data_IF_297056671219
#
_entry.id   IF_297056671219
#
_cell.length_a   1.000
_cell.length_b   1.000
_cell.length_c   1.000
_cell.angle_alpha   90.00
_cell.angle_beta   90.00
_cell.angle_gamma   90.00
#
_symmetry.space_group_name_H-M   'P 1'
#
loop_
_entity.id
_entity.type
_entity.pdbx_description
1 polymer ?
#
# COMPACT_ATOMS: atom_id res chain seq x y z
N UNK A 1 -13.47 -5.44 -8.27
CA UNK A 1 -11.90 -6.12 -7.43
C UNK A 1 -12.29 -7.75 -8.27
N UNK A 2 -13.25 -8.30 -8.24
CA UNK A 2 -13.16 -9.76 -8.60
C UNK A 2 -12.94 -10.22 -9.81
N UNK A 3 -13.26 -9.54 -10.89
CA UNK A 3 -13.24 -9.60 -12.13
C UNK A 3 -12.18 -9.40 -12.56
N UNK A 4 -10.85 -8.63 -12.13
CA UNK A 4 -9.63 -8.30 -12.40
C UNK A 4 -8.78 -8.38 -11.37
N UNK A 5 -8.71 -7.84 -10.06
CA UNK A 5 -7.88 -7.76 -9.26
C UNK A 5 -7.74 -9.32 -8.63
N UNK A 6 -8.57 -10.04 -8.54
CA UNK A 6 -8.31 -10.78 -7.25
C UNK A 6 -7.71 -12.23 -8.84
N UNK A 7 -8.19 -12.67 -9.87
CA UNK A 7 -7.73 -13.25 -11.10
C UNK A 7 -6.37 -13.28 -11.50
N UNK A 8 -6.01 -11.88 -10.85
CA UNK A 8 -4.73 -11.32 -10.84
C UNK A 8 -3.36 -11.37 -9.73
N UNK A 9 -4.21 -11.44 -9.04
CA UNK A 9 -3.17 -11.53 -7.67
C UNK A 9 -3.18 -13.20 -7.80
N UNK A 10 -4.25 -14.25 -7.46
CA UNK A 10 -4.08 -15.20 -7.79
C UNK A 10 -2.66 -15.87 -8.52
N UNK A 11 -3.34 -15.36 -9.85
CA UNK A 11 -2.28 -15.99 -10.90
C UNK A 11 -0.66 -15.46 -10.72
N UNK A 12 -0.35 -14.54 -10.05
CA UNK A 12 1.10 -13.95 -10.18
C UNK A 12 1.45 -14.41 -8.72
N UNK A 13 0.35 -14.80 -7.74
CA UNK A 13 1.35 -15.76 -6.67
C UNK A 13 1.56 -16.79 -6.97
N UNK A 14 0.64 -17.64 -7.34
CA UNK A 14 0.79 -18.83 -7.81
C UNK A 14 1.61 -19.61 -8.68
N UNK A 15 1.97 -18.31 -10.36
CA UNK A 15 3.14 -18.38 -10.71
C UNK A 15 4.34 -18.18 -10.43
N UNK A 16 4.57 -16.99 -9.62
CA UNK A 16 6.09 -17.05 -8.90
C UNK A 16 6.63 -17.96 -7.70
N UNK A 17 5.15 -18.56 -7.34
CA UNK A 17 5.80 -19.44 -6.26
C UNK A 17 6.29 -20.69 -6.94
N UNK A 18 5.61 -21.17 -8.24
CA UNK A 18 6.10 -22.28 -8.69
C UNK A 18 7.28 -22.11 -9.53
N UNK A 19 8.21 -20.30 -9.73
CA UNK A 19 9.13 -20.57 -10.01
C UNK A 19 10.41 -21.08 -9.25
N UNK A 20 10.10 -21.44 -7.75
CA UNK A 20 11.04 -22.05 -6.79
C UNK A 20 12.36 -20.40 -6.63
N UNK A 21 12.12 -19.58 -7.09
CA UNK A 21 13.03 -18.74 -7.12
C UNK A 21 12.61 -17.65 -6.19
N UNK A 22 13.26 -17.46 -4.84
CA UNK A 22 12.59 -16.62 -4.05
C UNK A 22 13.20 -15.08 -4.04
N UNK A 23 14.51 -15.08 -4.69
CA UNK A 23 15.31 -13.26 -4.81
C UNK A 23 13.67 -12.91 -6.01
N UNK A 24 13.25 -13.95 -7.04
CA UNK A 24 12.27 -13.00 -8.20
C UNK A 24 10.74 -12.85 -7.41
N UNK A 25 10.47 -13.94 -6.11
CA UNK A 25 9.19 -13.70 -5.89
C UNK A 25 9.46 -12.06 -4.78
N UNK A 26 10.05 -12.18 -4.05
CA UNK A 26 10.80 -11.01 -3.11
C UNK A 26 10.78 -9.49 -3.99
N UNK A 27 11.59 -9.80 -4.81
CA UNK A 27 11.04 -8.64 -5.74
C UNK A 27 10.39 -8.11 -6.50
N UNK A 28 9.56 -9.20 -7.25
CA UNK A 28 8.37 -9.01 -8.00
C UNK A 28 7.05 -8.51 -6.58
N UNK A 29 7.27 -8.90 -5.64
CA UNK A 29 6.01 -8.45 -4.80
C UNK A 29 6.15 -6.98 -4.24
N UNK A 30 7.76 -7.22 -3.98
CA UNK A 30 7.96 -5.37 -3.63
C UNK A 30 7.59 -4.52 -4.48
N UNK A 31 8.21 -4.82 -6.07
CA UNK A 31 7.59 -3.83 -6.99
C UNK A 31 5.53 -3.86 -7.20
N UNK A 32 5.30 -4.97 -6.81
CA UNK A 32 3.70 -4.83 -6.89
C UNK A 32 3.34 -3.91 -5.81
N UNK A 33 3.51 -4.39 -4.62
CA UNK A 33 3.35 -3.39 -3.56
C UNK A 33 3.44 -2.02 -3.57
N UNK A 34 4.78 -1.75 -4.01
CA UNK A 34 4.52 0.19 -4.43
C UNK A 34 4.01 -0.03 -5.10
N UNK A 35 3.25 -0.42 -6.54
CA UNK A 35 3.27 0.21 -7.80
C UNK A 35 1.72 0.52 -7.38
N UNK A 36 1.06 -0.93 -6.39
CA UNK A 36 -0.56 -0.73 -6.19
C UNK A 36 -0.79 0.21 -5.34
N UNK A 37 0.17 0.22 -4.14
CA UNK A 37 -0.18 1.96 -3.65
C UNK A 37 -0.02 3.37 -3.95
N UNK A 38 0.75 3.19 -4.94
CA UNK A 38 1.17 4.36 -5.85
C UNK A 38 0.04 4.80 -6.58
N UNK A 39 -0.57 3.48 -7.10
CA UNK A 39 -1.94 3.58 -7.97
C UNK A 39 -2.96 4.03 -7.06
N UNK A 40 -2.93 3.72 -5.73
CA UNK A 40 -4.07 4.08 -4.90
C UNK A 40 -4.89 5.07 -4.75
N UNK A 41 -5.91 6.02 -5.41
CA UNK A 41 -6.48 7.35 -5.02
C UNK A 41 -6.82 8.07 -3.85
N UNK A 42 -6.68 7.25 -2.71
CA UNK A 42 -6.64 8.01 -1.35
C UNK A 42 -5.11 7.87 -0.91
N UNK A 43 -4.41 7.57 -1.24
CA UNK A 43 -3.00 8.12 -0.88
C UNK A 43 -2.98 9.70 -1.57
N UNK A 44 -3.31 9.35 -2.88
CA UNK A 44 -3.00 11.12 -3.54
C UNK A 44 -3.65 11.97 -2.93
N UNK A 45 -5.13 11.66 -2.54
CA UNK A 45 -6.22 12.65 -1.89
C UNK A 45 -5.43 13.23 -0.28
N UNK A 46 -4.57 11.90 0.20
CA UNK A 46 -3.66 12.17 1.67
C UNK A 46 -2.85 13.05 1.31
N UNK A 47 -2.00 13.21 -0.06
CA UNK A 47 -0.80 13.61 0.37
C UNK A 47 -0.96 15.63 -0.31
N UNK A 48 -2.35 15.63 -0.99
CA UNK A 48 -2.56 16.74 -1.63
C UNK A 48 -3.58 17.37 -0.45
N UNK A 49 -3.50 17.08 0.91
CA UNK A 49 -3.92 17.52 2.44
C UNK A 49 -2.76 17.94 3.04
N UNK A 50 -1.51 17.55 2.98
CA UNK A 50 -0.47 17.66 3.44
C UNK A 50 0.67 18.07 2.50
N UNK A 51 0.37 18.49 1.49
CA UNK A 51 1.25 18.72 0.55
C UNK A 51 1.83 20.47 0.62
N UNK A 52 1.39 21.28 1.73
CA UNK A 52 2.27 22.65 1.79
C UNK A 52 3.52 22.56 3.42
N UNK A 53 3.41 21.10 3.82
CA UNK A 53 4.17 20.68 4.58
C UNK A 53 5.50 19.42 4.25
N UNK A 54 5.05 18.43 3.36
CA UNK A 54 5.60 17.14 2.83
C UNK A 54 5.05 17.06 1.26
N UNK A 55 6.46 17.16 0.47
CA UNK A 55 6.17 17.16 -0.71
C UNK A 55 5.02 15.82 -1.49
N UNK A 56 4.41 15.49 -2.03
CA UNK A 56 3.16 14.97 -2.15
C UNK A 56 4.12 13.71 -2.73
N UNK A 57 5.45 14.06 -3.97
CA UNK A 57 5.91 12.98 -4.76
C UNK A 57 6.37 12.12 -3.23
N UNK A 58 7.17 12.40 -2.37
CA UNK A 58 7.41 12.17 -1.37
C UNK A 58 7.17 11.81 -0.17
N UNK A 59 5.38 11.59 -0.08
CA UNK A 59 4.72 11.13 1.14
C UNK A 59 4.57 9.44 -0.15
N UNK A 60 3.84 10.00 -0.98
CA UNK A 60 3.40 8.83 -1.78
C UNK A 60 4.37 7.91 -2.01
N UNK A 61 5.81 7.48 -2.32
CA UNK A 61 6.88 6.93 -2.58
C UNK A 61 7.45 6.75 -0.93
N UNK A 62 7.46 7.33 -0.10
CA UNK A 62 7.59 6.72 1.28
C UNK A 62 6.46 5.37 1.69
N UNK A 63 5.20 6.20 1.78
CA UNK A 63 4.21 5.39 2.11
C UNK A 63 3.89 3.61 0.99
N UNK A 64 4.05 3.99 -0.47
CA UNK A 64 4.38 2.77 -1.38
C UNK A 64 5.61 2.01 -1.10
N UNK A 65 6.85 2.40 -0.74
CA UNK A 65 8.20 1.59 -0.21
C UNK A 65 7.58 0.85 1.07
N UNK A 66 7.17 1.64 1.95
CA UNK A 66 6.51 1.02 3.11
C UNK A 66 5.68 -0.33 3.14
N UNK A 67 4.69 -0.04 2.11
CA UNK A 67 3.47 -0.98 2.01
C UNK A 67 4.63 -2.11 0.86
N UNK A 68 5.60 -1.54 0.22
CA UNK A 68 6.34 -2.69 -0.46
C UNK A 68 6.73 -3.32 0.26
N UNK A 69 7.51 -3.17 1.36
CA UNK A 69 8.45 -4.24 2.41
C UNK A 69 7.81 -4.75 3.05
N UNK A 70 6.66 -4.53 3.62
CA UNK A 70 5.85 -5.22 3.95
C UNK A 70 5.14 -6.12 3.91
N UNK A 71 4.77 -6.15 2.68
CA UNK A 71 4.40 -7.73 1.75
C UNK A 71 5.47 -8.27 1.84
N UNK A 72 6.23 -7.99 1.11
CA UNK A 72 7.56 -8.80 0.93
C UNK A 72 7.70 -9.64 2.52
N UNK A 73 7.58 -8.68 3.52
CA UNK A 73 7.77 -9.56 5.06
C UNK A 73 6.66 -10.48 4.92
N UNK A 74 5.56 -10.24 4.97
CA UNK A 74 4.22 -10.97 4.99
C UNK A 74 4.43 -12.25 3.95
N UNK A 75 4.61 -12.15 2.99
CA UNK A 75 4.76 -12.88 2.11
C UNK A 75 6.65 -14.19 2.07
N UNK A 76 7.36 -13.92 3.06
CA UNK A 76 7.89 -14.22 3.32
C UNK A 76 7.64 -15.00 4.92
N UNK A 77 6.76 -14.53 5.50
CA UNK A 77 5.84 -15.25 6.71
C UNK A 77 5.24 -16.24 6.32
N UNK A 78 4.35 -16.18 5.20
CA UNK A 78 3.78 -17.46 4.67
C UNK A 78 4.79 -18.65 4.51
N UNK A 79 6.09 -17.82 3.03
CA UNK A 79 7.40 -19.07 2.95
C UNK A 79 7.51 -19.89 4.37
N UNK A 80 8.08 -19.32 4.88
CA UNK A 80 8.70 -19.76 5.94
C UNK A 80 8.01 -20.42 7.15
N UNK A 81 6.37 -20.29 7.09
CA UNK A 81 5.37 -21.02 7.88
C UNK A 81 5.52 -20.20 9.54
N UNK A 82 5.75 -18.65 9.17
CA UNK A 82 5.94 -18.14 10.44
C UNK A 82 4.62 -18.10 11.21
N UNK A 83 4.61 -17.54 12.49
CA UNK A 83 3.15 -16.80 13.03
C UNK A 83 2.85 -15.98 12.97
N UNK A 84 1.95 -15.46 12.35
CA UNK A 84 1.07 -13.96 12.31
C UNK A 84 1.28 -13.19 13.23
N UNK A 85 0.86 -13.71 14.66
CA UNK A 85 0.80 -12.85 15.97
C UNK A 85 1.89 -12.72 16.14
N UNK A 86 2.68 -13.41 16.06
CA UNK A 86 3.87 -13.14 16.62
C UNK A 86 4.90 -11.97 15.73
N UNK A 87 4.96 -12.08 14.95
CA UNK A 87 5.44 -10.98 13.40
C UNK A 87 4.75 -9.66 13.63
N UNK A 88 2.52 -9.82 14.15
CA UNK A 88 2.18 -8.54 14.44
C UNK A 88 2.25 -7.93 15.83
N UNK A 89 2.75 -8.68 17.01
CA UNK A 89 2.82 -8.03 18.22
C UNK A 89 4.30 -7.38 18.17
N UNK A 90 5.53 -8.12 17.39
CA UNK A 90 6.87 -7.24 17.31
C UNK A 90 6.54 -6.06 16.41
N UNK A 91 6.02 -5.70 15.78
CA UNK A 91 5.99 -4.48 14.32
C UNK A 91 4.92 -3.90 15.52
N UNK A 92 3.50 -3.97 15.90
CA UNK A 92 2.98 -3.03 16.99
C UNK A 92 3.93 -2.77 18.45
N UNK A 93 4.52 -3.05 18.54
CA UNK A 93 5.63 -2.88 19.94
C UNK A 93 6.41 -1.65 19.38
N UNK A 94 7.10 -1.83 18.20
CA UNK A 94 7.67 -0.83 17.22
C UNK A 94 7.34 0.46 17.07
N UNK A 95 6.27 0.00 16.57
CA UNK A 95 5.63 1.11 15.81
C UNK A 95 4.83 1.96 17.18
N UNK A 96 4.27 1.42 18.00
CA UNK A 96 4.15 2.26 19.73
C UNK A 96 5.75 2.97 20.32
N UNK A 97 6.50 1.91 20.13
CA UNK A 97 7.51 2.53 20.67
C UNK A 97 8.03 3.80 19.93
N UNK A 98 7.95 3.67 18.53
CA UNK A 98 8.56 5.06 17.34
C UNK A 98 7.24 6.37 17.89
N UNK A 99 6.34 5.79 18.22
CA UNK A 99 4.85 7.08 18.49
C UNK A 99 5.57 7.43 19.76
N UNK A 100 5.53 6.71 20.44
CA UNK A 100 6.31 7.51 21.95
C UNK A 100 7.39 8.42 21.49
N UNK A 101 8.07 7.83 20.74
CA UNK A 101 9.69 8.97 20.66
C UNK A 101 9.00 10.14 19.67
N UNK A 102 7.92 9.81 18.81
CA UNK A 102 7.19 11.50 18.21
C UNK A 102 6.45 12.46 18.94
N UNK A 103 5.89 11.55 19.73
CA UNK A 103 5.33 12.37 21.00
C UNK A 103 6.89 13.38 21.87
N UNK A 104 7.59 12.26 22.46
CA UNK A 104 8.86 13.11 23.33
C UNK A 104 9.28 14.17 22.59
N UNK A 105 9.66 13.70 21.12
CA UNK A 105 10.41 14.86 20.12
C UNK A 105 9.29 16.25 19.36
N UNK A 106 8.02 16.28 20.42
CA UNK A 106 7.20 17.36 20.02
C UNK A 106 6.39 17.47 18.45
N UNK A 107 6.44 16.13 18.05
CA UNK A 107 6.00 16.20 16.63
C UNK A 107 4.58 15.81 16.85
N UNK A 108 3.69 15.62 17.79
CA UNK A 108 2.39 15.02 17.72
C UNK A 108 1.89 15.21 16.21
N UNK A 109 1.70 16.13 16.02
CA UNK A 109 0.98 16.46 14.74
C UNK A 109 0.91 15.17 13.73
N UNK A 110 2.31 14.77 13.61
CA UNK A 110 2.72 13.23 12.55
C UNK A 110 1.74 12.13 12.83
N UNK A 111 1.64 11.85 13.98
CA UNK A 111 1.05 11.00 14.68
C UNK A 111 -0.20 10.42 13.36
N UNK A 112 -1.41 11.71 13.39
CA UNK A 112 -2.54 11.18 12.88
C UNK A 112 -2.48 10.79 11.47
N UNK A 113 -1.30 12.00 10.62
CA UNK A 113 -1.32 11.29 9.26
C UNK A 113 -0.76 9.91 9.13
N UNK A 114 0.65 9.76 9.83
CA UNK A 114 1.32 8.65 9.85
C UNK A 114 0.03 6.98 10.09
N UNK A 115 -0.81 7.14 11.18
CA UNK A 115 -1.44 6.18 10.83
C UNK A 115 -2.91 6.60 10.40
N UNK A 116 -3.25 7.47 9.39
CA UNK A 116 -4.36 7.72 8.31
C UNK A 116 -3.67 6.31 6.99
N UNK A 117 -2.01 7.17 6.94
CA UNK A 117 -1.49 6.73 5.61
C UNK A 117 -1.42 5.06 5.72
N UNK A 118 -1.72 4.28 6.87
CA UNK A 118 -2.23 2.96 7.28
C UNK A 118 -3.75 2.19 6.46
N UNK A 119 -4.44 3.34 6.94
CA UNK A 119 -6.02 3.23 6.70
C UNK A 119 -6.29 3.57 5.42
N UNK A 120 -5.43 4.62 4.61
CA UNK A 120 -6.05 5.13 3.24
C UNK A 120 -5.04 3.87 2.63
N UNK A 121 -4.20 3.09 2.49
CA UNK A 121 -3.21 1.74 1.81
C UNK A 121 -3.88 0.53 1.70
N UNK A 122 -5.33 0.66 2.85
CA UNK A 122 -6.11 -0.31 2.67
C UNK A 122 -7.41 -0.29 1.66
N UNK A 123 -7.39 0.12 0.53
CA UNK A 123 -8.07 0.95 -0.39
C UNK A 123 -8.62 -0.27 -0.85
N UNK A 124 -9.63 -0.06 -2.35
CA UNK A 124 -10.01 -0.91 -2.98
C UNK A 124 -9.68 -1.59 -4.33
N UNK A 125 -8.49 -0.96 -4.34
CA UNK A 125 -7.49 -1.94 -5.39
C UNK A 125 -6.12 -2.77 -4.44
N UNK A 126 -5.97 -2.04 -3.17
CA UNK A 126 -4.72 -2.83 -2.99
C UNK A 126 -5.18 -3.77 -1.90
N UNK A 127 -6.21 -4.30 -1.04
CA UNK A 127 -6.69 -5.20 -0.71
C UNK A 127 -7.15 -6.21 -0.87
N UNK A 128 -7.78 -6.22 -2.51
CA UNK A 128 -8.55 -7.35 -3.10
C UNK A 128 -7.24 -7.92 -4.10
N UNK A 129 -6.16 -7.17 -4.34
CA UNK A 129 -4.64 -7.46 -5.09
C UNK A 129 -3.88 -8.55 -3.89
N UNK A 130 -3.79 -7.84 -2.80
CA UNK A 130 -2.94 -8.22 -1.65
C UNK A 130 -3.43 -9.62 -1.16
N UNK A 131 -4.90 -9.91 -1.08
CA UNK A 131 -5.30 -11.02 -0.29
C UNK A 131 -5.52 -11.97 -1.20
N UNK A 132 -5.87 -11.71 -3.03
CA UNK A 132 -5.43 -12.51 -4.00
C UNK A 132 -4.17 -13.46 -4.00
N UNK A 133 -3.13 -12.27 -3.81
CA UNK A 133 -1.66 -12.93 -4.09
C UNK A 133 -1.43 -13.71 -3.05
N UNK A 134 -1.76 -13.29 -1.33
CA UNK A 134 -1.56 -14.56 -0.42
C UNK A 134 -2.30 -15.56 -0.93
N UNK A 135 -3.86 -15.80 -1.33
CA UNK A 135 -4.34 -16.96 -1.10
C UNK A 135 -3.23 -18.01 -2.77
N UNK A 136 -3.06 -17.22 -3.52
CA UNK A 136 -2.19 -17.86 -4.80
C UNK A 136 -0.88 -18.00 -4.08
N UNK A 137 -0.08 -17.50 -3.19
CA UNK A 137 0.93 -18.11 -2.67
C UNK A 137 0.55 -19.50 -1.71
N UNK A 138 -0.17 -19.19 -1.13
CA UNK A 138 -0.55 -20.12 0.23
C UNK A 138 -1.12 -21.53 -0.67
N UNK A 139 -2.03 -21.60 -1.96
CA UNK A 139 -2.24 -23.00 -2.33
C UNK A 139 -1.69 -23.52 -3.07
N UNK A 140 -0.34 -22.42 -3.51
CA UNK A 140 0.84 -23.85 -4.24
C UNK A 140 1.86 -24.04 -3.15
N UNK A 141 1.82 -23.41 -1.93
CA UNK A 141 2.78 -24.09 -0.69
C UNK A 141 2.11 -25.04 0.34
N UNK A 142 0.88 -25.15 -0.06
CA UNK A 142 -0.20 -26.38 0.38
C UNK A 142 -0.11 -26.03 2.03
N UNK A 143 -0.69 -25.03 2.04
CA UNK A 143 -1.37 -24.84 3.60
C UNK A 143 -2.68 -24.80 3.72
N UNK A 144 -3.05 -25.28 4.93
CA UNK A 144 -4.78 -25.70 5.40
C UNK A 144 -5.45 -24.19 5.20
N UNK A 145 -4.73 -22.87 5.69
CA UNK A 145 -4.89 -21.93 6.10
C UNK A 145 -4.44 -20.81 5.07
N UNK A 146 -5.05 -21.01 4.00
CA UNK A 146 -5.13 -20.03 2.84
C UNK A 146 -5.47 -18.40 3.09
N UNK A 147 -6.54 -18.20 3.23
CA UNK A 147 -7.42 -17.23 4.19
C UNK A 147 -7.40 -16.78 5.24
N UNK A 148 -6.47 -17.42 6.39
CA UNK A 148 -6.48 -16.52 7.29
C UNK A 148 -4.99 -15.80 7.46
N UNK A 149 -4.16 -16.30 6.27
CA UNK A 149 -2.90 -16.35 6.03
C UNK A 149 -3.21 -14.97 4.84
N UNK A 150 -3.98 -14.76 3.87
CA UNK A 150 -4.08 -13.80 3.14
C UNK A 150 -4.87 -12.56 3.81
N UNK A 151 -5.64 -12.55 4.84
CA UNK A 151 -5.90 -11.31 4.96
C UNK A 151 -4.99 -10.76 6.56
N UNK A 152 -4.03 -11.87 7.00
CA UNK A 152 -2.87 -11.37 7.79
C UNK A 152 -1.70 -10.34 7.09
N UNK A 153 -1.92 -10.55 5.82
CA UNK A 153 -1.27 -9.46 5.08
C UNK A 153 -1.66 -8.38 5.00
N UNK A 154 -2.88 -8.34 4.69
CA UNK A 154 -3.64 -6.89 4.54
C UNK A 154 -3.32 -6.21 6.06
N UNK A 155 -2.94 -6.62 7.16
CA UNK A 155 -2.61 -6.53 8.71
C UNK A 155 -1.51 -6.04 8.72
N UNK A 156 -0.50 -6.72 7.98
CA UNK A 156 1.08 -6.42 7.86
C UNK A 156 0.87 -5.16 7.12
N UNK A 157 0.80 -5.13 5.56
CA UNK A 157 0.71 -4.39 4.86
C UNK A 157 0.53 -3.14 5.45
N UNK A 158 -0.59 -2.57 6.47
CA UNK A 158 -0.73 -1.26 6.77
C UNK A 158 0.49 -1.13 7.46
N UNK A 159 1.23 -1.95 8.33
CA UNK A 159 1.60 -1.42 9.31
C UNK A 159 2.80 -0.70 8.91
N UNK A 160 3.39 -1.30 7.49
CA UNK A 160 4.63 -0.68 6.81
C UNK A 160 4.30 1.28 6.50
N UNK A 161 3.44 1.76 6.02
CA UNK A 161 3.12 3.23 5.86
C UNK A 161 2.87 3.77 6.67
N UNK A 162 2.43 3.46 8.45
CA UNK A 162 2.65 4.14 9.41
C UNK A 162 3.77 4.11 9.88
N UNK A 163 4.47 2.90 10.02
CA UNK A 163 6.10 3.09 10.10
C UNK A 163 6.93 4.14 8.94
N UNK A 164 6.96 3.80 8.39
CA UNK A 164 7.67 4.45 7.07
C UNK A 164 7.22 6.56 7.41
N UNK A 165 6.33 6.70 7.50
CA UNK A 165 5.46 7.95 7.62
C UNK A 165 5.58 8.38 9.24
N UNK A 166 5.88 7.57 10.21
CA UNK A 166 6.87 7.67 11.35
C UNK A 166 8.01 8.35 11.56
N UNK A 167 8.42 7.24 10.69
CA UNK A 167 10.76 7.73 10.38
C UNK A 167 10.56 8.84 9.50
N UNK A 168 9.30 9.31 8.69
CA UNK A 168 9.60 10.47 8.34
C UNK A 168 9.35 11.48 8.61
N UNK A 169 8.60 11.36 9.73
CA UNK A 169 7.95 12.68 10.59
C UNK A 169 9.01 12.55 12.29
N UNK A 170 9.93 11.74 12.33
CA UNK A 170 10.99 11.88 13.72
C UNK A 170 11.95 13.19 13.23
N UNK A 171 12.63 13.65 12.45
CA UNK A 171 13.42 14.44 11.84
C UNK A 171 12.56 15.67 11.75
N UNK A 172 10.94 15.51 10.85
CA UNK A 172 10.39 16.81 10.64
C UNK A 172 10.26 18.23 11.53
N UNK A 173 11.43 19.31 11.13
CA UNK A 173 11.27 20.43 12.27
C UNK A 173 10.17 21.49 11.33
N UNK A 174 8.62 21.07 12.54
CA UNK A 174 7.62 22.18 12.24
C UNK A 174 6.35 21.77 12.58
N UNK A 175 5.47 23.00 12.73
CA UNK A 175 3.68 22.12 13.35
C UNK A 175 2.92 21.84 11.53
N UNK A 176 2.67 20.42 11.65
CA UNK A 176 1.70 20.44 11.16
C UNK A 176 0.37 21.24 10.60
N UNK A 177 0.54 22.32 9.48
CA UNK A 177 -0.98 23.15 9.10
C UNK A 177 -1.41 22.29 8.12
N UNK A 178 -2.40 21.85 8.59
CA UNK A 178 -3.27 21.33 7.36
C UNK A 178 -4.23 22.08 6.92
N UNK A 179 -4.34 22.04 6.11
CA UNK A 179 -5.22 22.76 4.74
C UNK A 179 -6.30 22.42 4.58
N UNK A 180 -7.18 22.78 4.77
CA UNK A 180 -8.71 22.28 4.61
C UNK A 180 -8.96 22.86 3.01
N UNK A 181 -9.36 21.81 2.12
CA UNK A 181 -9.65 21.87 1.09
C UNK A 181 -10.89 23.27 0.85
N UNK A 182 -10.94 24.05 -0.17
CA UNK A 182 -11.75 25.08 -0.36
C UNK A 182 -12.94 24.17 -0.96
N UNK A 183 -14.04 24.08 -0.31
CA UNK A 183 -15.19 23.64 -0.84
C UNK A 183 -16.66 24.18 -1.75
N UNK A 184 -15.84 25.63 -1.81
CA UNK A 184 -16.87 26.51 -2.31
C UNK A 184 -17.55 25.95 -4.12
N UNK A 185 -19.05 25.87 -3.71
CA UNK A 185 -19.26 25.94 -5.06
C UNK A 185 -19.42 26.60 -5.91
N UNK A 186 -18.36 25.94 -7.07
CA UNK A 186 -17.81 27.14 -8.92
C UNK A 186 -19.83 27.19 -9.54
N UNK A 187 -19.29 28.68 -9.20
CA UNK A 187 -19.85 29.62 -10.18
C UNK A 187 -20.48 28.71 -11.62
N UNK A 188 -19.85 27.73 -12.33
CA UNK A 188 -19.90 26.92 -13.30
C UNK A 188 -20.17 26.08 -13.13
N UNK A 189 -21.33 25.22 -11.97
CA UNK A 189 -21.53 23.75 -11.79
C UNK A 189 -21.18 22.65 -12.92
N UNK A 190 -22.12 22.91 -14.15
CA UNK A 190 -21.69 21.92 -15.32
C UNK A 190 -20.59 21.82 -15.51
N UNK A 191 -19.63 22.94 -16.00
CA UNK A 191 -18.28 22.94 -16.20
C UNK A 191 -17.42 22.05 -15.23
N UNK A 192 -17.29 22.96 -13.96
CA UNK A 192 -16.68 22.13 -13.30
C UNK A 192 -16.69 20.71 -12.64
N UNK A 193 -17.90 20.08 -12.65
CA UNK A 193 -18.49 19.10 -13.00
C UNK A 193 -17.30 17.89 -14.01
N UNK A 194 -17.49 18.31 -14.79
CA UNK A 194 -17.02 17.92 -16.39
C UNK A 194 -15.53 17.73 -16.32
N UNK A 195 -15.03 18.75 -16.08
CA UNK A 195 -13.69 18.77 -16.05
C UNK A 195 -13.63 18.11 -14.75
N UNK A 196 -13.93 17.84 -13.30
CA UNK A 196 -13.31 16.90 -12.55
C UNK A 196 -13.71 15.65 -13.18
N UNK A 197 -14.64 15.29 -13.87
CA UNK A 197 -14.82 13.90 -14.07
C UNK A 197 -13.67 13.40 -15.05
N UNK A 198 -13.34 14.32 -16.44
CA UNK A 198 -12.58 13.98 -16.53
C UNK A 198 -10.84 14.09 -16.09
N UNK A 199 -10.75 14.57 -14.94
CA UNK A 199 -9.40 14.76 -14.70
C UNK A 199 -9.28 13.03 -13.82
N UNK A 200 -10.30 12.95 -13.06
CA UNK A 200 -10.82 11.42 -11.95
C UNK A 200 -10.48 10.66 -13.23
N UNK A 201 -11.08 10.77 -14.52
CA UNK A 201 -10.67 9.25 -14.90
C UNK A 201 -9.71 9.13 -15.65
N UNK A 202 -8.92 10.39 -16.03
CA UNK A 202 -7.57 10.38 -16.61
C UNK A 202 -6.50 9.50 -15.37
N UNK A 203 -6.92 10.05 -14.40
CA UNK A 203 -5.91 9.88 -13.05
C UNK A 203 -6.03 7.92 -12.51
N UNK A 204 -7.88 7.78 -13.20
CA UNK A 204 -7.82 6.33 -12.74
C UNK A 204 -6.97 5.71 -13.99
N UNK A 205 -7.03 5.92 -14.69
CA UNK A 205 -6.73 5.32 -16.28
C UNK A 205 -5.21 4.97 -16.09
N UNK A 206 -4.39 5.98 -15.89
CA UNK A 206 -3.12 6.18 -15.52
C UNK A 206 -3.00 5.06 -14.30
N UNK A 207 -3.67 5.13 -13.45
CA UNK A 207 -3.00 3.87 -12.29
C UNK A 207 -3.15 2.90 -12.49
N UNK A 208 -4.96 2.46 -13.39
CA UNK A 208 -4.78 1.03 -13.52
C UNK A 208 -4.13 0.92 -15.00
N UNK A 209 -3.54 1.73 -15.88
CA UNK A 209 -2.86 1.63 -16.99
C UNK A 209 -1.18 1.38 -16.39
N UNK A 210 -0.63 1.33 -15.60
CA UNK A 210 0.47 0.97 -15.14
C UNK A 210 0.54 -0.01 -14.42
N UNK A 211 -0.46 -0.76 -13.56
CA UNK A 211 -0.37 -1.93 -13.24
C UNK A 211 -0.61 -2.62 -14.47
N UNK A 212 -1.53 -2.63 -15.21
CA UNK A 212 -1.67 -3.33 -16.02
C UNK A 212 -0.57 -3.89 -17.48
N UNK A 213 0.20 -2.81 -17.42
CA UNK A 213 1.37 -2.79 -18.10
C UNK A 213 2.56 -3.43 -17.39
N UNK A 214 2.64 -3.29 -16.52
CA UNK A 214 3.35 -4.41 -15.64
C UNK A 214 2.87 -5.71 -15.15
N UNK A 215 1.93 -5.95 -15.23
CA UNK A 215 1.36 -7.52 -15.39
C UNK A 215 0.97 -7.81 -16.55
N UNK A 216 1.23 -7.42 -17.88
CA UNK A 216 1.37 -7.54 -18.91
C UNK A 216 3.08 -8.55 -19.36
N UNK A 217 3.85 -7.59 -18.98
CA UNK A 217 5.48 -7.83 -18.51
C UNK A 217 5.40 -8.79 -17.99
N UNK A 218 4.99 -9.15 -16.57
CA UNK A 218 5.02 -10.46 -15.74
C UNK A 218 4.50 -11.33 -16.59
N UNK A 219 3.67 -11.39 -17.40
CA UNK A 219 2.63 -12.34 -17.88
C UNK A 219 3.70 -13.03 -19.06
N UNK A 220 4.64 -12.05 -19.69
CA UNK A 220 5.19 -12.35 -20.89
C UNK A 220 6.67 -13.26 -20.42
N UNK A 221 7.00 -12.37 -19.60
CA UNK A 221 8.60 -12.54 -18.94
C UNK A 221 8.76 -14.23 -17.94
N UNK A 222 7.73 -13.90 -17.05
CA UNK A 222 7.97 -14.81 -15.07
C UNK A 222 6.53 -16.07 -15.66
N UNK A 223 5.68 -15.75 -15.69
CA UNK A 223 4.51 -16.88 -15.75
C UNK A 223 4.29 -17.50 -16.71
N UNK A 224 5.15 -17.66 -17.93
CA UNK A 224 4.84 -18.36 -19.10
C UNK A 224 4.97 -19.69 -18.55
#
# INVERSE_FOLDING_TARGET
ADVAMTPMGEHVGSGLTKSKNLLLLVAVCFIMGVLITVAEPDLTVLASQVAGIIDSTVLIFTVGIGVGLFLVIAILKIVFKKSLASILMFFYMVMFALSALVIINGNIGFLPMAYDSGGVTTGPITVPFIMALGVGIAATIGGRDAEENSFGLVALCSIGPILAVILLGIDASGTLDYQIPDYAIADHFLAATLHLLVHTAKEVLLALGLIVVFFAVLQVTVLK
#
